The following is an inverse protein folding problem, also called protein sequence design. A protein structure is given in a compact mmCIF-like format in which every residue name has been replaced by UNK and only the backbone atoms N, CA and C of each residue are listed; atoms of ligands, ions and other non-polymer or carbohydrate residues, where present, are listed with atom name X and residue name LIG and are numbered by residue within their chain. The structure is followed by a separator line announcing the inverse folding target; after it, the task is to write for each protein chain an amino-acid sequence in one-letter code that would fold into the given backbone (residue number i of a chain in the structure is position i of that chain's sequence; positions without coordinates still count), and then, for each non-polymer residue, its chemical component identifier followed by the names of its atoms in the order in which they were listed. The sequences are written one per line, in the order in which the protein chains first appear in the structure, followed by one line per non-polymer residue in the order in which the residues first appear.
data_IF_532154332003
#
_entry.id   IF_532154332003
#
_cell.length_a   1.000
_cell.length_b   1.000
_cell.length_c   1.000
_cell.angle_alpha   90.00
_cell.angle_beta   90.00
_cell.angle_gamma   90.00
#
_symmetry.space_group_name_H-M   'P 1'
#
loop_
_entity.id
_entity.type
_entity.pdbx_description
1 polymer ?
#
# COMPACT_ATOMS: atom_id res chain seq x y z
N UNK A 1 4.70 -27.24 20.17
CA UNK A 1 5.36 -26.00 19.75
C UNK A 1 6.06 -25.99 21.26
N UNK A 2 7.96 -25.73 21.10
CA UNK A 2 8.60 -25.35 22.20
C UNK A 2 8.31 -23.66 23.18
N UNK A 3 8.88 -23.94 24.59
CA UNK A 3 8.25 -22.84 25.31
C UNK A 3 9.19 -21.79 24.18
N UNK A 4 9.74 -21.69 23.62
CA UNK A 4 10.64 -20.55 23.19
C UNK A 4 9.88 -19.89 22.13
N UNK A 5 9.21 -20.85 21.08
CA UNK A 5 8.93 -20.19 20.15
C UNK A 5 7.25 -19.92 20.90
N UNK A 6 6.77 -20.15 21.61
CA UNK A 6 5.45 -19.55 21.88
C UNK A 6 5.74 -18.27 23.12
N UNK A 7 6.99 -17.99 23.59
CA UNK A 7 7.45 -16.96 24.48
C UNK A 7 7.77 -16.11 23.35
N UNK A 8 8.40 -16.19 22.16
CA UNK A 8 8.67 -15.37 21.43
C UNK A 8 7.18 -14.50 20.08
N UNK A 9 6.02 -15.94 20.74
CA UNK A 9 5.01 -15.57 19.68
C UNK A 9 4.25 -14.22 20.76
N UNK A 10 4.39 -14.55 21.88
CA UNK A 10 3.62 -13.68 22.77
C UNK A 10 4.12 -11.98 22.35
N UNK A 11 5.58 -12.24 22.66
CA UNK A 11 6.15 -10.66 22.58
C UNK A 11 6.27 -10.51 21.55
N UNK A 12 5.89 -11.06 20.37
CA UNK A 12 5.82 -10.02 19.67
C UNK A 12 3.94 -10.37 19.05
N UNK A 13 3.30 -10.43 19.90
CA UNK A 13 1.72 -10.28 19.63
C UNK A 13 1.60 -9.05 20.45
N UNK A 14 2.42 -8.87 21.97
CA UNK A 14 2.50 -7.52 22.63
C UNK A 14 3.07 -6.00 21.89
N UNK A 15 3.75 -6.38 21.06
CA UNK A 15 4.76 -5.39 20.78
C UNK A 15 3.36 -5.05 19.28
N UNK A 16 3.04 -6.06 18.66
CA UNK A 16 2.01 -5.76 18.03
C UNK A 16 0.66 -5.00 18.16
N UNK A 17 0.41 -5.38 19.53
CA UNK A 17 -0.51 -4.70 20.50
C UNK A 17 -0.52 -3.42 19.98
N UNK A 18 0.74 -2.67 19.95
CA UNK A 18 0.87 -0.97 20.16
C UNK A 18 0.42 -0.56 19.05
N UNK A 19 -0.10 -0.98 17.62
CA UNK A 19 -0.28 -0.40 16.65
C UNK A 19 0.73 0.38 15.79
N UNK A 20 0.58 0.80 14.98
CA UNK A 20 1.82 1.52 13.88
C UNK A 20 1.73 3.30 14.50
N UNK A 21 0.86 3.63 15.19
CA UNK A 21 0.99 4.99 15.67
C UNK A 21 1.71 5.25 16.71
N UNK A 22 2.08 4.08 18.03
CA UNK A 22 3.02 4.05 18.65
C UNK A 22 4.25 3.30 18.53
N UNK A 23 4.03 2.19 17.62
CA UNK A 23 5.39 1.50 17.13
C UNK A 23 6.60 2.40 16.34
N UNK A 24 6.14 2.72 15.65
CA UNK A 24 6.66 3.86 14.77
C UNK A 24 7.39 4.81 15.23
N UNK A 25 6.89 5.74 16.00
CA UNK A 25 7.58 6.50 17.60
C UNK A 25 8.78 6.07 17.81
N UNK A 26 8.41 5.10 18.50
CA UNK A 26 9.29 4.55 19.47
C UNK A 26 10.67 3.85 18.32
N UNK A 27 10.14 3.06 17.61
CA UNK A 27 11.12 2.55 16.38
C UNK A 27 12.16 3.73 16.24
N UNK A 28 11.41 4.86 15.70
CA UNK A 28 12.38 5.81 15.21
C UNK A 28 13.04 7.05 16.17
N UNK A 29 12.89 6.91 17.76
CA UNK A 29 13.29 6.87 18.83
C UNK A 29 14.61 6.23 18.90
N UNK A 30 14.23 5.58 18.94
CA UNK A 30 15.56 4.41 19.48
C UNK A 30 16.59 4.70 18.14
N UNK A 31 16.27 4.39 16.93
CA UNK A 31 17.24 5.02 15.92
C UNK A 31 17.91 6.16 15.90
N UNK A 32 17.17 7.41 16.43
CA UNK A 32 17.76 8.32 16.26
C UNK A 32 19.10 8.51 17.46
N UNK A 33 18.39 7.72 18.76
CA UNK A 33 19.60 7.41 19.46
C UNK A 33 20.63 6.59 19.16
N UNK A 34 20.70 5.81 18.40
CA UNK A 34 21.91 4.97 18.07
C UNK A 34 22.73 5.87 17.06
N UNK A 35 22.00 6.37 16.25
CA UNK A 35 22.32 7.81 15.42
C UNK A 35 23.25 8.85 16.38
N UNK A 36 23.60 9.11 17.49
CA UNK A 36 24.09 10.35 18.19
C UNK A 36 22.86 11.28 18.09
N UNK A 37 21.87 11.14 17.50
CA UNK A 37 20.72 12.64 17.97
C UNK A 37 20.47 12.89 19.20
N UNK A 38 20.81 13.92 19.92
CA UNK A 38 19.97 14.20 21.05
C UNK A 38 18.94 13.86 21.78
N UNK A 39 18.57 13.45 22.68
CA UNK A 39 17.83 12.99 23.19
C UNK A 39 16.47 13.44 23.21
N UNK A 40 16.93 14.72 23.83
CA UNK A 40 15.42 15.47 23.94
C UNK A 40 14.69 15.79 22.00
N UNK A 41 15.50 16.22 21.34
CA UNK A 41 15.19 16.37 19.86
C UNK A 41 14.82 15.15 19.10
N UNK A 42 15.50 13.86 19.63
CA UNK A 42 15.02 12.39 19.06
C UNK A 42 13.77 12.59 19.54
N UNK A 43 13.06 12.46 20.90
CA UNK A 43 11.68 12.08 21.52
C UNK A 43 10.50 13.64 20.69
N UNK A 44 11.44 14.71 20.73
CA UNK A 44 10.27 15.94 19.91
C UNK A 44 9.90 14.84 18.75
N UNK A 45 10.85 14.84 17.81
CA UNK A 45 10.87 14.51 16.67
C UNK A 45 10.07 13.38 16.28
N UNK A 46 10.06 12.19 17.11
CA UNK A 46 9.74 11.05 16.94
C UNK A 46 8.30 11.26 17.30
N UNK A 47 7.29 12.15 18.52
CA UNK A 47 6.49 12.32 19.18
C UNK A 47 5.77 12.83 17.76
N UNK A 48 6.31 13.80 17.40
CA UNK A 48 5.52 14.18 16.22
C UNK A 48 5.29 13.43 15.03
N UNK A 49 6.23 12.73 14.85
CA UNK A 49 5.68 11.52 13.32
C UNK A 49 4.56 10.86 14.21
N UNK A 50 4.27 10.07 15.60
CA UNK A 50 3.07 9.64 16.10
C UNK A 50 2.39 10.67 15.41
N UNK A 51 2.10 12.07 16.41
CA UNK A 51 1.05 12.60 16.10
C UNK A 51 0.41 12.64 14.85
N UNK A 52 1.66 13.06 13.76
CA UNK A 52 1.68 13.19 12.44
C UNK A 52 0.08 11.87 11.85
N UNK A 53 1.28 10.85 12.17
CA UNK A 53 0.39 9.61 12.28
C UNK A 53 -1.12 9.23 12.46
N UNK A 54 -1.09 9.69 13.82
CA UNK A 54 -2.66 9.40 14.31
C UNK A 54 -3.79 10.58 13.69
N UNK A 55 -3.22 11.67 13.02
CA UNK A 55 -3.85 12.66 12.05
C UNK A 55 -3.81 11.76 10.43
N UNK A 56 -3.56 11.54 10.10
CA UNK A 56 -3.54 10.72 8.64
C UNK A 56 -4.66 9.59 9.02
N UNK A 57 -4.76 8.75 9.69
CA UNK A 57 -5.47 7.61 10.21
C UNK A 57 -6.52 8.00 10.61
N UNK A 58 -7.13 8.89 11.26
CA UNK A 58 -8.17 9.53 11.78
C UNK A 58 -8.95 10.11 10.78
N UNK A 59 -8.34 11.13 9.53
CA UNK A 59 -8.76 11.33 8.37
C UNK A 59 -8.89 10.11 7.84
N UNK A 60 -8.03 8.94 7.25
CA UNK A 60 -8.66 7.98 6.18
C UNK A 60 -9.64 7.41 6.94
N UNK A 61 -9.60 7.49 8.23
CA UNK A 61 -11.34 6.43 8.85
C UNK A 61 -12.37 7.39 8.34
N UNK A 62 -12.61 8.65 8.56
CA UNK A 62 -13.44 9.40 7.57
C UNK A 62 -13.76 9.10 6.27
N UNK A 63 -12.88 9.19 5.38
CA UNK A 63 -12.55 8.40 4.09
C UNK A 63 -13.54 6.96 3.91
N UNK A 64 -12.94 6.08 4.75
CA UNK A 64 -13.48 5.04 5.02
C UNK A 64 -14.94 4.33 5.05
N UNK A 65 -14.97 5.35 6.29
CA UNK A 65 -16.63 5.56 7.08
C UNK A 65 -17.33 6.03 5.74
N UNK A 66 -17.39 6.83 4.53
CA UNK A 66 -17.75 7.40 4.22
C UNK A 66 -17.94 6.70 2.93
N UNK A 67 -16.57 5.89 1.80
CA UNK A 67 -16.84 5.63 0.88
C UNK A 67 -17.22 4.21 1.02
N UNK A 68 -17.53 3.65 1.86
CA UNK A 68 -17.55 2.02 1.92
C UNK A 68 -19.00 1.76 1.95
N UNK A 69 -19.85 2.89 2.88
CA UNK A 69 -21.20 2.52 2.83
C UNK A 69 -21.50 2.92 1.38
N UNK A 70 -21.30 3.85 0.69
CA UNK A 70 -21.99 4.83 -0.41
C UNK A 70 -21.45 3.47 -1.97
N UNK A 71 -20.28 3.28 -1.81
CA UNK A 71 -20.27 1.69 -2.03
C UNK A 71 -21.07 0.55 -1.92
N UNK A 72 -21.45 0.31 -1.17
CA UNK A 72 -22.62 -0.66 -0.66
C UNK A 72 -24.11 -0.54 -1.73
N UNK A 73 -24.25 0.81 -1.07
CA UNK A 73 -25.39 0.99 -1.37
C UNK A 73 -25.99 0.87 -2.90
N UNK A 74 -24.79 1.59 -3.64
CA UNK A 74 -24.63 1.29 -5.09
C UNK A 74 -24.44 -0.57 -5.34
N UNK A 75 -24.18 -1.38 -4.78
CA UNK A 75 -24.05 -3.00 -5.09
C UNK A 75 -25.58 -3.36 -3.92
N UNK A 76 -26.03 -2.53 -3.56
CA UNK A 76 -27.31 -3.08 -2.62
C UNK A 76 -28.76 -2.62 -4.16
N UNK A 77 -28.56 -1.72 -4.98
CA UNK A 77 -29.32 -1.05 -5.77
C UNK A 77 -29.51 -2.00 -7.21
N UNK A 78 -28.25 -2.99 -7.31
CA UNK A 78 -28.15 -3.76 -8.52
C UNK A 78 -28.81 -4.95 -7.98
N UNK A 79 -29.05 -5.37 -7.07
CA UNK A 79 -29.51 -6.95 -6.48
C UNK A 79 -28.56 -7.85 -6.67
N UNK A 80 -27.31 -7.67 -7.34
CA UNK A 80 -26.25 -8.40 -7.60
C UNK A 80 -25.61 -9.26 -5.81
N UNK A 81 -25.28 -10.28 -5.60
CA UNK A 81 -24.71 -11.02 -4.69
C UNK A 81 -23.53 -11.88 -4.96
N UNK A 82 -22.32 -11.46 -4.54
CA UNK A 82 -21.25 -12.09 -4.70
C UNK A 82 -20.98 -13.21 -3.87
N UNK A 83 -20.48 -14.72 -3.99
CA UNK A 83 -20.34 -15.68 -2.74
C UNK A 83 -19.40 -15.22 -1.92
N UNK A 84 -18.34 -14.52 -2.27
CA UNK A 84 -16.79 -14.45 -1.62
C UNK A 84 -16.73 -12.89 -0.54
N UNK A 85 -16.74 -13.04 0.66
CA UNK A 85 -16.76 -11.54 1.13
C UNK A 85 -15.60 -11.07 1.11
N UNK A 86 -15.64 -9.89 0.83
CA UNK A 86 -14.45 -8.98 1.07
C UNK A 86 -13.71 -8.15 2.40
N UNK A 87 -12.81 -9.14 3.26
CA UNK A 87 -12.58 -8.58 4.55
C UNK A 87 -11.78 -7.11 5.02
N UNK A 88 -11.25 -6.94 3.62
CA UNK A 88 -10.18 -6.06 3.58
C UNK A 88 -9.09 -6.35 4.32
N UNK A 89 -8.37 -5.00 4.33
CA UNK A 89 -6.68 -5.13 5.30
C UNK A 89 -6.62 -5.66 6.35
N UNK A 90 -7.46 -4.96 7.48
CA UNK A 90 -7.33 -4.88 8.60
C UNK A 90 -7.29 -6.19 9.44
N UNK A 91 -9.11 -7.22 8.76
CA UNK A 91 -8.94 -8.22 9.22
C UNK A 91 -7.72 -9.22 8.82
N UNK A 92 -7.57 -9.25 7.61
CA UNK A 92 -6.46 -10.05 6.62
C UNK A 92 -5.66 -9.73 7.47
N UNK A 93 -4.99 -8.87 8.28
CA UNK A 93 -3.53 -8.16 8.88
C UNK A 93 -3.59 -9.10 10.17
N UNK A 94 -4.48 -9.12 10.73
CA UNK A 94 -4.76 -9.76 12.09
C UNK A 94 -4.78 -11.14 11.78
N UNK A 95 -5.57 -11.86 10.23
CA UNK A 95 -5.29 -13.52 10.24
C UNK A 95 -3.89 -13.48 10.39
N UNK A 96 -3.10 -12.84 9.27
CA UNK A 96 -1.82 -12.75 8.91
C UNK A 96 -0.80 -12.72 9.75
N UNK A 97 -0.89 -12.22 11.33
CA UNK A 97 -0.48 -11.78 12.27
C UNK A 97 -0.53 -13.35 13.52
N UNK A 98 -1.34 -13.81 13.20
CA UNK A 98 -2.12 -14.60 14.02
C UNK A 98 -1.30 -16.39 13.59
N UNK A 99 -0.57 -15.86 12.03
CA UNK A 99 -0.56 -17.52 11.85
C UNK A 99 0.71 -17.53 12.42
N UNK A 100 1.49 -18.99 11.99
CA UNK A 100 2.39 -19.79 12.78
C UNK A 100 3.47 -18.91 12.13
N UNK A 101 4.00 -18.39 10.95
CA UNK A 101 4.92 -17.77 10.44
C UNK A 101 5.58 -16.44 11.23
N UNK A 102 4.69 -16.02 11.33
CA UNK A 102 4.12 -14.38 12.10
C UNK A 102 5.53 -14.11 13.06
N UNK A 103 5.82 -15.04 14.07
CA UNK A 103 7.21 -14.55 15.13
C UNK A 103 8.22 -14.70 14.40
N UNK A 104 8.66 -15.61 13.13
CA UNK A 104 9.52 -15.35 12.46
C UNK A 104 10.19 -13.97 11.15
N UNK A 105 9.09 -13.81 10.88
CA UNK A 105 8.76 -12.44 9.68
C UNK A 105 9.70 -11.42 10.13
N UNK A 106 9.28 -11.11 11.61
CA UNK A 106 9.57 -9.86 12.23
C UNK A 106 11.27 -9.73 12.40
N UNK A 107 11.84 -10.90 12.56
CA UNK A 107 13.32 -10.45 12.69
C UNK A 107 14.17 -11.22 11.29
N UNK A 108 13.45 -12.30 10.71
CA UNK A 108 13.98 -12.36 9.19
C UNK A 108 13.95 -11.27 8.42
N UNK A 109 12.94 -9.93 8.21
CA UNK A 109 13.00 -8.90 7.70
C UNK A 109 14.00 -8.22 7.89
N UNK A 110 14.29 -7.77 9.29
CA UNK A 110 15.44 -6.94 9.69
C UNK A 110 16.43 -7.26 9.47
N UNK A 111 16.79 -8.84 9.39
CA UNK A 111 17.92 -9.50 9.22
C UNK A 111 18.41 -8.83 7.24
N UNK A 112 17.14 -9.14 6.94
CA UNK A 112 17.31 -9.26 5.31
C UNK A 112 17.77 -7.76 5.10
N UNK A 113 16.76 -6.91 5.69
CA UNK A 113 17.37 -5.31 5.56
C UNK A 113 18.74 -4.98 5.84
N UNK A 114 19.33 -5.54 6.96
CA UNK A 114 20.60 -5.28 7.95
C UNK A 114 21.77 -5.35 6.85
N UNK A 115 21.24 -6.95 6.43
CA UNK A 115 22.06 -7.94 4.90
C UNK A 115 22.32 -6.81 4.25
N UNK A 116 21.08 -6.42 3.39
CA UNK A 116 21.08 -5.92 2.07
C UNK A 116 21.62 -4.01 2.59
N UNK A 117 21.89 -3.60 3.64
CA UNK A 117 22.41 -2.24 4.25
C UNK A 117 23.80 -2.59 4.11
N UNK A 118 24.00 -3.61 4.62
CA UNK A 118 25.82 -4.08 5.05
C UNK A 118 26.57 -4.04 3.45
N UNK A 119 25.54 -4.89 2.77
CA UNK A 119 26.21 -5.11 1.38
C UNK A 119 26.49 -4.50 0.14
N UNK A 120 25.51 -2.93 0.73
CA UNK A 120 25.40 -2.03 -0.31
C UNK A 120 24.60 -2.55 -1.29
N UNK A 121 23.50 -3.11 -0.85
CA UNK A 121 22.34 -3.50 -1.79
C UNK A 121 20.87 -2.98 -1.87
N UNK A 122 20.91 -2.39 -0.99
CA UNK A 122 19.84 -1.66 -0.71
C UNK A 122 19.94 -0.22 -0.30
N UNK A 123 19.43 1.47 -0.55
CA UNK A 123 19.32 1.92 0.29
C UNK A 123 18.13 2.48 1.32
N UNK A 124 17.30 1.81 1.56
CA UNK A 124 16.25 1.72 2.33
C UNK A 124 16.67 1.02 3.56
N UNK A 125 16.64 1.95 4.52
CA UNK A 125 16.44 1.49 5.82
C UNK A 125 14.89 1.13 6.51
N UNK A 126 14.49 0.38 6.28
CA UNK A 126 12.70 0.06 6.99
C UNK A 126 12.65 0.32 8.07
N UNK A 127 11.90 1.00 8.51
CA UNK A 127 11.79 1.24 9.88
C UNK A 127 10.37 1.12 10.46
N UNK A 128 9.34 0.35 9.57
CA UNK A 128 7.98 0.44 9.84
C UNK A 128 8.05 -1.08 9.71
N UNK A 129 8.39 -1.48 11.01
CA UNK A 129 7.88 -3.15 11.54
C UNK A 129 6.36 -3.89 11.35
N UNK A 130 5.61 -2.47 11.52
CA UNK A 130 4.20 -2.82 10.74
C UNK A 130 3.70 -3.39 9.77
N UNK A 131 4.59 -3.11 8.62
CA UNK A 131 4.21 -2.97 7.58
C UNK A 131 4.65 -4.31 7.19
N UNK A 132 5.36 -5.15 8.00
CA UNK A 132 6.30 -6.37 7.77
C UNK A 132 5.16 -7.28 7.28
N UNK A 133 4.17 -7.31 8.07
CA UNK A 133 2.79 -7.75 7.66
C UNK A 133 2.26 -8.47 6.30
N UNK A 134 2.62 -7.36 5.13
CA UNK A 134 2.47 -7.95 4.02
C UNK A 134 3.56 -8.71 3.41
N UNK A 135 4.50 -9.19 4.01
CA UNK A 135 5.83 -10.33 3.79
C UNK A 135 5.34 -11.38 4.31
N UNK A 136 4.83 -10.92 5.88
CA UNK A 136 4.13 -12.31 6.27
C UNK A 136 2.86 -13.17 6.13
N UNK A 137 2.22 -12.01 5.10
CA UNK A 137 1.23 -12.87 4.40
C UNK A 137 1.39 -13.52 2.76
N UNK A 138 2.61 -12.97 2.57
CA UNK A 138 2.94 -13.78 1.24
C UNK A 138 3.70 -15.16 1.62
N UNK A 139 4.16 -15.37 3.02
CA UNK A 139 5.18 -16.40 3.22
C UNK A 139 3.63 -16.91 3.97
N UNK A 140 2.40 -16.08 4.56
CA UNK A 140 1.87 -17.47 4.84
C UNK A 140 1.06 -17.99 4.25
N UNK A 141 0.55 -17.23 2.97
CA UNK A 141 -0.23 -18.05 1.53
C UNK A 141 0.59 -19.56 1.40
N UNK A 142 2.20 -19.00 1.06
CA UNK A 142 2.87 -20.05 0.50
C UNK A 142 2.94 -21.20 1.84
N UNK A 143 3.05 -21.10 3.12
CA UNK A 143 3.22 -22.13 4.33
C UNK A 143 1.80 -23.15 4.29
N UNK A 144 0.54 -21.94 3.94
CA UNK A 144 -0.72 -22.74 4.25
C UNK A 144 -0.83 -23.85 2.33
N UNK A 145 -0.34 -23.32 1.73
CA UNK A 145 -0.06 -24.38 -0.07
C UNK A 145 0.59 -25.53 0.50
N UNK A 146 1.87 -25.30 0.88
CA UNK A 146 3.03 -26.49 0.92
C UNK A 146 2.91 -26.97 2.11
N UNK A 147 2.33 -26.76 2.82
CA UNK A 147 2.95 -27.33 4.54
C UNK A 147 4.08 -27.16 5.41
N UNK A 148 4.95 -26.34 4.36
CA UNK A 148 6.56 -26.13 4.67
C UNK A 148 6.76 -24.63 5.11
N UNK A 149 7.30 -24.47 6.42
CA UNK A 149 7.76 -23.28 7.08
C UNK A 149 8.64 -22.59 6.70
N UNK A 150 9.83 -23.57 6.09
CA UNK A 150 10.99 -23.00 5.17
C UNK A 150 10.82 -22.41 4.01
N UNK A 151 9.67 -23.10 2.95
CA UNK A 151 9.09 -22.13 1.67
C UNK A 151 8.66 -21.16 2.44
N UNK A 152 7.33 -20.89 3.28
CA UNK A 152 6.87 -19.68 3.72
C UNK A 152 7.96 -18.65 3.95
N UNK A 153 8.89 -19.10 4.95
CA UNK A 153 10.06 -18.19 5.26
C UNK A 153 10.75 -17.43 3.98
N UNK A 154 11.03 -18.13 3.50
CA UNK A 154 11.72 -18.20 1.96
C UNK A 154 10.89 -17.19 1.12
N UNK A 155 9.06 -17.19 1.35
CA UNK A 155 9.08 -16.39 0.33
C UNK A 155 8.22 -14.82 0.69
N UNK A 156 8.26 -15.25 2.39
CA UNK A 156 8.39 -13.81 3.25
C UNK A 156 9.86 -13.00 2.60
N UNK A 157 11.45 -13.68 2.47
CA UNK A 157 12.37 -13.28 2.25
C UNK A 157 12.50 -12.72 1.16
N UNK A 158 12.08 -13.59 -0.04
CA UNK A 158 11.79 -12.34 -1.42
C UNK A 158 10.64 -11.83 -1.14
N UNK A 159 10.13 -11.57 -0.80
CA UNK A 159 9.12 -10.49 -0.94
C UNK A 159 9.60 -9.49 0.04
N UNK A 160 9.90 -9.61 1.11
CA UNK A 160 11.28 -8.37 1.32
C UNK A 160 12.11 -7.83 0.85
N UNK A 161 13.16 -8.37 -0.03
CA UNK A 161 14.34 -8.31 -0.91
C UNK A 161 13.46 -7.68 -2.14
N UNK A 162 12.97 -8.07 -3.03
CA UNK A 162 11.92 -7.56 -4.36
C UNK A 162 11.60 -6.21 -3.55
N UNK A 163 10.63 -5.61 -2.65
CA UNK A 163 9.75 -4.83 -2.07
C UNK A 163 11.04 -3.80 -1.54
N UNK A 164 12.17 -3.90 -1.05
CA UNK A 164 13.40 -3.22 -0.61
C UNK A 164 13.89 -2.81 -2.29
N UNK A 165 14.27 -3.18 -3.01
CA UNK A 165 14.76 -2.85 -4.26
C UNK A 165 13.97 -2.39 -5.53
N UNK A 166 12.51 -2.36 -5.11
CA UNK A 166 11.80 -1.35 -5.92
C UNK A 166 11.79 0.15 -5.03
N UNK A 167 12.07 -0.02 -3.21
CA UNK A 167 11.63 1.10 -2.84
C UNK A 167 12.55 2.27 -2.96
N UNK A 168 13.74 1.10 -3.52
CA UNK A 168 15.03 2.20 -4.43
C UNK A 168 15.11 2.65 -5.17
N UNK A 169 14.27 2.06 -6.08
CA UNK A 169 13.93 2.41 -7.44
C UNK A 169 12.93 3.18 -7.88
N UNK A 170 11.95 3.30 -6.11
CA UNK A 170 10.97 4.31 -6.89
C UNK A 170 11.11 5.97 -5.64
N UNK A 171 12.47 5.80 -4.90
CA UNK A 171 12.65 6.77 -4.07
C UNK A 171 12.63 8.06 -4.31
N UNK A 172 13.69 8.03 -5.98
CA UNK A 172 14.14 9.57 -6.49
C UNK A 172 12.59 10.37 -6.61
N UNK A 173 11.68 9.80 -7.41
CA UNK A 173 10.00 10.06 -7.91
C UNK A 173 9.40 10.42 -6.66
N UNK A 174 9.60 9.66 -5.64
CA UNK A 174 9.02 10.07 -4.16
C UNK A 174 9.05 11.19 -3.65
N UNK A 175 10.54 11.44 -3.48
CA UNK A 175 10.78 12.90 -3.30
C UNK A 175 10.72 13.65 -4.02
N UNK A 176 10.48 13.65 -5.53
CA UNK A 176 10.53 14.69 -6.31
C UNK A 176 8.90 14.99 -6.56
N UNK A 177 8.11 14.02 -6.71
CA UNK A 177 6.33 14.16 -6.87
C UNK A 177 5.39 14.27 -5.50
N UNK A 178 6.23 13.24 -4.63
CA UNK A 178 5.03 13.39 -3.36
C UNK A 178 6.02 14.19 -2.39
N UNK A 179 7.20 15.14 -2.62
CA UNK A 179 7.70 16.03 -1.47
C UNK A 179 8.13 15.29 -0.45
N UNK A 180 8.46 14.09 -0.43
CA UNK A 180 8.77 13.12 0.66
C UNK A 180 10.25 13.22 0.75
N UNK A 181 11.36 14.21 1.32
CA UNK A 181 12.56 14.12 1.11
C UNK A 181 13.01 13.09 1.82
N UNK A 182 14.03 12.02 1.48
CA UNK A 182 14.50 11.54 2.02
C UNK A 182 13.65 10.37 1.93
N UNK A 183 12.71 9.87 1.77
CA UNK A 183 11.85 8.29 2.07
C UNK A 183 11.74 7.90 1.06
N UNK A 184 11.53 6.54 1.04
CA UNK A 184 11.15 5.24 0.22
C UNK A 184 9.71 4.86 1.23
N UNK A 185 9.57 4.00 -0.13
CA UNK A 185 8.09 3.70 0.25
C UNK A 185 7.78 1.62 0.01
N UNK A 186 8.00 1.12 0.69
CA UNK A 186 8.52 -0.58 0.30
C UNK A 186 7.33 -0.86 1.20
N UNK A 187 5.72 -0.37 1.11
CA UNK A 187 5.09 -1.31 1.15
C UNK A 187 4.45 -1.86 -0.29
N UNK A 188 4.21 -3.47 -0.20
CA UNK A 188 4.26 -4.55 -1.01
C UNK A 188 3.13 -4.37 -1.48
N UNK A 189 1.66 -4.22 -0.87
CA UNK A 189 0.23 -3.74 -1.41
C UNK A 189 0.34 -2.42 -2.70
N UNK A 190 1.38 -2.10 -3.03
CA UNK A 190 1.61 -0.69 -4.27
C UNK A 190 2.81 -0.42 -4.55
N UNK A 191 4.22 -0.81 -3.86
CA UNK A 191 5.18 -0.70 -4.64
C UNK A 191 5.12 -1.53 -6.06
N UNK A 192 4.85 -2.95 -5.40
CA UNK A 192 4.83 -3.78 -6.86
C UNK A 192 4.01 -3.21 -8.39
N UNK A 193 3.09 -2.39 -8.13
CA UNK A 193 2.37 -2.02 -9.36
C UNK A 193 3.13 -0.83 -9.99
N UNK A 194 4.46 -0.20 -9.31
CA UNK A 194 5.39 0.76 -9.48
C UNK A 194 5.72 0.61 -10.87
N UNK A 195 6.80 -0.49 -11.39
CA UNK A 195 6.70 -0.90 -12.92
C UNK A 195 5.49 -1.10 -13.69
N UNK A 196 4.34 -1.42 -13.44
CA UNK A 196 3.41 -1.88 -14.25
C UNK A 196 2.64 -0.60 -14.21
N UNK A 197 2.75 0.66 -13.63
CA UNK A 197 2.65 1.72 -14.11
C UNK A 197 3.57 2.74 -14.78
N UNK A 198 4.57 2.40 -14.68
CA UNK A 198 5.42 2.88 -15.48
C UNK A 198 5.55 2.35 -17.38
N UNK A 199 5.35 1.35 -17.12
CA UNK A 199 4.43 0.61 -18.58
C UNK A 199 3.66 1.13 -19.31
N UNK A 200 2.52 0.93 -18.25
CA UNK A 200 1.16 1.34 -18.99
C UNK A 200 1.48 3.05 -19.32
N UNK A 201 1.90 3.53 -18.72
CA UNK A 201 2.71 5.48 -18.98
C UNK A 201 3.65 5.58 -20.25
N UNK A 202 4.35 4.55 -20.69
CA UNK A 202 5.26 4.25 -21.92
C UNK A 202 4.07 3.84 -22.78
N UNK A 203 3.19 2.63 -22.70
CA UNK A 203 2.24 2.72 -24.17
C UNK A 203 1.39 4.02 -24.27
N UNK A 204 0.97 4.03 -23.47
CA UNK A 204 0.17 5.70 -23.36
C UNK A 204 0.91 6.82 -24.69
N UNK A 205 2.31 7.53 -24.04
CA UNK A 205 3.22 7.61 -24.43
C UNK A 205 2.74 7.49 -26.35
N UNK A 206 2.57 6.22 -26.41
CA UNK A 206 2.61 5.77 -27.90
C UNK A 206 1.35 6.04 -28.68
N UNK A 207 0.55 5.91 -27.89
CA UNK A 207 -0.96 5.84 -28.27
C UNK A 207 -1.62 7.49 -28.99
N UNK A 208 -1.70 7.86 -30.33
CA UNK A 208 -2.25 8.97 -30.36
C UNK A 208 -3.36 9.68 -29.94
N UNK A 209 -3.38 10.83 -29.36
CA UNK A 209 -4.69 11.37 -28.61
C UNK A 209 -4.60 10.83 -27.35
N UNK A 210 -3.88 9.94 -26.71
CA UNK A 210 -4.20 9.26 -25.41
C UNK A 210 -2.81 10.14 -24.48
N UNK A 211 -1.57 10.52 -25.52
CA UNK A 211 -0.45 10.92 -24.98
C UNK A 211 -0.75 12.45 -24.94
N UNK A 212 -1.39 13.37 -25.27
CA UNK A 212 -1.80 14.75 -25.05
C UNK A 212 -2.63 14.72 -23.69
N UNK A 213 -3.30 13.54 -22.86
CA UNK A 213 -4.22 13.80 -21.85
C UNK A 213 -3.49 14.12 -20.89
N UNK A 214 -3.41 15.44 -20.64
CA UNK A 214 -2.87 15.46 -18.85
C UNK A 214 -3.82 16.18 -17.95
N UNK A 215 -4.10 15.12 -16.87
CA UNK A 215 -4.85 15.68 -16.16
C UNK A 215 -4.78 15.77 -14.41
N UNK A 216 -4.16 16.48 -13.69
CA UNK A 216 -3.17 16.67 -12.91
C UNK A 216 -3.81 17.52 -11.73
N UNK A 217 -4.10 17.31 -10.56
CA UNK A 217 -4.23 18.43 -9.53
C UNK A 217 -3.89 20.03 -10.17
N UNK A 218 -2.62 20.22 -10.12
CA UNK A 218 -2.11 21.64 -10.79
C UNK A 218 -2.87 22.00 -12.05
N UNK A 219 -3.20 20.99 -12.52
CA UNK A 219 -3.25 21.38 -14.49
C UNK A 219 -5.27 22.10 -14.01
N UNK A 220 -5.81 21.26 -13.39
CA UNK A 220 -7.17 21.16 -13.09
C UNK A 220 -7.53 22.66 -12.59
N UNK A 221 -5.99 22.91 -11.19
CA UNK A 221 -6.54 23.94 -10.24
C UNK A 221 -6.29 25.68 -11.75
N UNK A 222 -5.00 25.43 -12.77
CA UNK A 222 -4.74 26.39 -13.38
C UNK A 222 -6.15 26.53 -14.41
N UNK A 223 -6.81 25.71 -14.65
CA UNK A 223 -7.96 25.83 -15.58
C UNK A 223 -9.13 26.27 -14.79
N UNK A 224 -9.25 26.22 -14.26
CA UNK A 224 -10.72 25.79 -13.49
C UNK A 224 -10.78 26.87 -12.13
N UNK A 225 -9.65 27.15 -11.91
CA UNK A 225 -9.34 28.42 -10.48
C UNK A 225 -10.03 27.32 -9.30
N UNK A 226 -11.14 28.28 -8.71
CA UNK A 226 -11.23 27.76 -7.19
C UNK A 226 -11.93 26.90 -7.37
N UNK A 227 -12.88 26.00 -8.74
CA UNK A 227 -13.39 24.52 -8.69
C UNK A 227 -12.23 23.66 -8.54
N UNK A 228 -11.13 23.94 -9.08
CA UNK A 228 -9.80 22.97 -9.31
C UNK A 228 -9.57 23.00 -8.23
N UNK A 229 -9.24 23.57 -7.06
CA UNK A 229 -8.96 23.19 -5.92
C UNK A 229 -8.84 21.68 -5.19
N UNK A 230 -7.89 21.36 -4.38
CA UNK A 230 -8.56 20.03 -4.19
C UNK A 230 -9.95 19.41 -2.89
N UNK A 231 -9.74 20.84 -2.29
CA UNK A 231 -11.09 20.86 -1.70
C UNK A 231 -12.30 20.84 -1.97
N UNK A 232 -12.48 21.65 -3.31
CA UNK A 232 -13.64 21.75 -4.75
C UNK A 232 -13.62 20.21 -5.25
N UNK A 233 -12.39 19.90 -5.76
CA UNK A 233 -12.20 18.93 -6.23
C UNK A 233 -12.64 17.27 -5.34
N UNK A 234 -12.31 17.12 -4.48
CA UNK A 234 -12.80 16.13 -3.54
C UNK A 234 -14.45 16.22 -3.05
N UNK A 235 -15.19 17.50 -3.60
CA UNK A 235 -16.31 17.70 -2.45
C UNK A 235 -17.18 16.90 -3.97
N UNK A 236 -16.84 17.93 -5.24
CA UNK A 236 -17.52 17.30 -6.48
C UNK A 236 -17.83 15.85 -6.87
N UNK A 237 -16.02 15.34 -6.38
CA UNK A 237 -16.31 13.64 -6.85
C UNK A 237 -17.18 13.10 -5.37
N UNK A 238 -17.06 13.43 -4.18
CA UNK A 238 -18.24 12.96 -3.41
C UNK A 238 -19.73 13.30 -3.55
N UNK A 239 -20.21 14.41 -4.06
CA UNK A 239 -21.23 14.53 -4.80
C UNK A 239 -21.62 13.61 -5.51
N UNK A 240 -20.70 13.38 -6.97
CA UNK A 240 -21.17 12.21 -7.89
C UNK A 240 -21.18 10.61 -6.90
N UNK A 241 -20.13 10.46 -6.46
CA UNK A 241 -20.17 8.88 -6.17
C UNK A 241 -21.41 8.96 -4.95
N UNK A 242 -22.02 9.66 -4.44
CA UNK A 242 -23.30 10.12 -3.48
C UNK A 242 -24.98 10.09 -4.57
N UNK A 243 -24.62 10.61 -5.55
CA UNK A 243 -25.44 10.55 -6.59
C UNK A 243 -25.42 9.24 -7.55
N UNK A 244 -24.43 8.21 -7.61
CA UNK A 244 -24.32 7.18 -8.12
C UNK A 244 -24.58 6.27 -7.42
N UNK A 245 -24.53 6.20 -6.02
CA UNK A 245 -25.06 5.49 -4.26
C UNK A 245 -26.57 5.23 -4.67
N UNK A 246 -26.98 6.21 -4.86
CA UNK A 246 -28.42 6.60 -4.77
C UNK A 246 -29.05 7.18 -3.70
N UNK A 247 -27.87 8.11 -3.16
CA UNK A 247 -28.42 8.91 -2.04
C UNK A 247 -29.47 10.08 -1.81
N UNK A 248 -30.11 10.07 -0.82
CA UNK A 248 -31.04 11.85 -0.88
C UNK A 248 -30.07 12.73 -0.68
N UNK A 249 -30.34 13.82 -0.90
CA UNK A 249 -29.69 15.17 -1.22
C UNK A 249 -29.27 15.80 -0.23
N UNK A 250 -29.71 15.57 1.19
CA UNK A 250 -28.73 15.27 2.46
C UNK A 250 -27.27 14.28 2.52
N UNK A 251 -27.89 13.34 2.24
CA UNK A 251 -26.82 12.05 2.20
C UNK A 251 -25.28 12.50 1.22
N UNK A 252 -25.94 13.16 0.16
CA UNK A 252 -24.83 13.44 -1.18
C UNK A 252 -24.26 15.01 -0.86
N UNK A 253 -24.88 15.43 -0.05
CA UNK A 253 -24.20 16.96 0.18
C UNK A 253 -23.17 16.37 1.82
N UNK A 254 -23.34 16.04 2.52
CA UNK A 254 -22.67 15.54 3.74
C UNK A 254 -21.14 14.85 2.81
N UNK A 255 -21.82 13.67 2.21
CA UNK A 255 -20.78 13.14 1.53
C UNK A 255 -19.79 13.83 0.57
N UNK A 256 -20.55 14.60 0.05
CA UNK A 256 -19.67 15.99 -0.64
C UNK A 256 -18.44 17.15 0.27
N UNK A 257 -18.96 17.41 1.28
CA UNK A 257 -18.05 17.79 2.53
C UNK A 257 -17.40 16.82 3.30
N UNK A 258 -17.99 16.06 3.65
CA UNK A 258 -16.68 15.31 4.04
C UNK A 258 -15.56 14.59 2.98
N UNK A 259 -15.95 13.61 2.02
CA UNK A 259 -14.20 13.98 0.81
C UNK A 259 -13.79 15.06 0.64
N UNK A 260 -14.57 16.24 0.55
CA UNK A 260 -13.35 17.70 0.51
C UNK A 260 -12.87 17.69 1.43
N UNK A 261 -13.12 17.53 3.00
CA UNK A 261 -12.52 18.15 4.10
C UNK A 261 -11.22 16.71 4.02
N UNK A 262 -11.49 15.52 3.87
CA UNK A 262 -10.54 14.57 3.38
C UNK A 262 -9.51 15.26 3.08
N UNK A 263 -9.95 15.78 1.60
CA UNK A 263 -9.03 16.03 0.56
C UNK A 263 -7.84 17.26 0.74
N UNK A 264 -8.85 18.28 1.87
CA UNK A 264 -7.90 19.28 2.48
C UNK A 264 -7.51 18.99 4.02
N UNK A 265 -7.52 18.31 4.43
CA UNK A 265 -6.73 18.30 5.45
C UNK A 265 -5.54 17.15 5.55
N UNK A 266 -5.92 16.14 5.18
CA UNK A 266 -4.82 14.58 4.47
C UNK A 266 -3.37 15.39 4.28
N UNK A 267 -3.30 16.19 3.53
CA UNK A 267 -2.16 17.01 2.92
C UNK A 267 -1.41 17.72 3.77
N UNK A 268 -1.92 18.43 5.07
CA UNK A 268 -1.18 18.96 6.71
C UNK A 268 -1.07 17.74 7.25
N UNK A 269 -2.07 16.89 7.85
CA UNK A 269 -1.53 15.82 8.56
C UNK A 269 -0.10 15.19 8.00
N UNK A 270 0.06 14.50 6.69
CA UNK A 270 1.35 14.15 6.20
C UNK A 270 2.66 15.69 6.61
N UNK A 271 2.12 16.94 6.39
CA UNK A 271 3.18 17.88 6.65
C UNK A 271 3.64 18.05 8.28
N UNK A 272 3.01 17.48 9.16
CA UNK A 272 2.86 17.31 10.22
C UNK A 272 3.95 16.39 10.68
N UNK A 273 3.37 15.12 9.74
CA UNK A 273 4.54 13.98 10.00
C UNK A 273 5.86 14.51 9.27
N UNK A 274 6.16 14.90 8.46
CA UNK A 274 7.67 15.37 7.55
C UNK A 274 8.09 16.49 8.32
N UNK A 275 7.51 17.22 9.45
CA UNK A 275 8.10 18.25 10.33
C UNK A 275 8.69 17.39 11.52
N UNK A 276 8.42 16.66 11.58
CA UNK A 276 8.76 15.34 12.36
C UNK A 276 10.15 14.44 12.22
N UNK A 277 9.59 14.12 10.83
CA UNK A 277 10.96 13.16 10.26
C UNK A 277 12.21 14.01 9.66
N UNK A 278 11.84 15.14 8.95
CA UNK A 278 13.31 15.82 8.21
C UNK A 278 14.30 15.78 9.18
N UNK A 279 14.15 16.39 10.45
CA UNK A 279 15.47 16.60 11.85
C UNK A 279 15.73 15.13 11.92
N UNK A 280 15.00 14.15 12.19
CA UNK A 280 15.90 12.62 11.94
C UNK A 280 16.71 12.23 11.04
N UNK A 281 15.73 12.91 9.65
CA UNK A 281 16.65 12.31 8.36
C UNK A 281 17.95 12.97 8.27
N UNK A 282 17.63 14.10 8.41
CA UNK A 282 19.36 14.94 8.37
C UNK A 282 20.40 14.75 9.00
N UNK A 283 19.92 14.50 10.62
CA UNK A 283 20.58 13.88 11.82
C UNK A 283 21.40 12.41 10.91
N UNK A 284 20.57 11.79 10.80
CA UNK A 284 21.28 10.06 10.63
C UNK A 284 21.98 10.37 9.22
N UNK A 285 21.53 11.32 8.02
CA UNK A 285 22.38 11.54 6.99
C UNK A 285 23.51 12.00 6.81
N UNK A 286 23.61 13.21 8.05
CA UNK A 286 25.34 13.35 8.97
C UNK A 286 25.95 12.69 9.62
N UNK A 287 25.23 11.99 10.06
CA UNK A 287 26.17 10.86 10.66
C UNK A 287 26.57 9.98 10.02
N UNK A 288 26.05 9.44 9.17
CA UNK A 288 26.55 8.51 8.06
C UNK A 288 27.28 8.77 7.21
N UNK A 289 27.23 9.87 6.35
CA UNK A 289 28.25 10.38 5.56
C UNK A 289 29.42 11.19 6.24
N UNK A 290 29.22 11.31 7.35
CA UNK A 290 30.68 11.23 8.39
C UNK A 290 31.49 10.32 8.76
N UNK A 291 30.75 8.50 8.35
CA UNK A 291 31.42 7.45 8.60
C UNK A 291 31.46 6.52 8.14
N UNK A 292 30.87 7.17 6.24
CA UNK A 292 30.87 6.38 5.05
C UNK A 292 30.99 7.00 4.52
N UNK A 293 31.61 8.33 3.85
CA UNK A 293 31.66 9.45 3.05
C UNK A 293 31.60 8.65 1.68
N UNK A 294 31.78 7.54 0.74
CA UNK A 294 31.83 7.08 -0.54
C UNK A 294 30.64 6.14 -0.53
N UNK A 295 29.30 6.37 0.19
CA UNK A 295 28.08 5.82 0.68
C UNK A 295 27.05 6.43 0.07
N UNK A 296 26.27 6.21 -0.56
CA UNK A 296 25.31 6.90 -1.09
C UNK A 296 24.18 6.90 -0.01
N UNK A 297 23.26 8.30 -0.18
CA UNK A 297 21.77 8.75 0.20
C UNK A 297 21.23 7.51 1.00
N UNK A 298 21.30 7.55 1.77
CA UNK A 298 20.11 6.48 2.86
C UNK A 298 18.40 7.14 2.97
N UNK A 299 17.70 6.52 2.64
CA UNK A 299 16.42 6.72 2.44
C UNK A 299 15.63 5.67 4.30
N UNK A 300 14.84 6.36 4.53
CA UNK A 300 14.23 6.07 5.52
C UNK A 300 12.79 5.50 4.66
N UNK A 301 12.70 3.71 4.92
CA UNK A 301 11.54 3.64 4.52
C UNK A 301 10.18 3.57 5.54
N UNK A 302 9.24 4.03 4.95
CA UNK A 302 8.14 3.68 5.78
C UNK A 302 6.72 3.93 5.03
N UNK A 303 5.87 3.22 5.56
CA UNK A 303 3.99 2.89 5.26
C UNK A 303 3.48 3.81 3.90
N UNK A 304 3.19 3.21 2.93
CA UNK A 304 2.53 4.15 1.89
C UNK A 304 1.71 5.27 2.39
N UNK A 305 1.19 5.17 3.64
CA UNK A 305 -0.11 6.19 3.94
C UNK A 305 -0.01 7.42 4.01
N UNK A 306 1.83 7.36 4.28
CA UNK A 306 2.37 9.11 3.88
C UNK A 306 2.03 10.01 2.59
N UNK A 307 1.91 8.52 1.52
CA UNK A 307 1.84 9.70 0.22
C UNK A 307 0.28 9.48 -0.22
N UNK A 308 -0.95 8.69 0.67
CA UNK A 308 -1.84 9.33 0.18
C UNK A 308 -2.81 10.31 0.24
N UNK A 309 -2.08 11.15 1.13
CA UNK A 309 -2.63 12.58 1.37
C UNK A 309 -2.74 13.37 0.04
N UNK A 310 -1.83 12.60 -1.22
CA UNK A 310 -1.73 13.51 -2.15
C UNK A 310 -2.87 13.42 -3.34
N UNK A 311 -3.53 14.50 -3.16
CA UNK A 311 -4.70 15.29 -4.21
C UNK A 311 -4.84 14.21 -5.55
N UNK A 312 -3.79 13.56 -6.26
CA UNK A 312 -3.88 13.18 -7.24
C UNK A 312 -4.44 11.47 -6.94
N UNK A 313 -3.91 10.86 -5.88
CA UNK A 313 -4.09 9.64 -5.25
C UNK A 313 -5.74 9.71 -4.86
N UNK A 314 -6.26 10.56 -4.08
CA UNK A 314 -7.30 10.50 -3.67
C UNK A 314 -8.56 10.61 -4.44
N UNK A 315 -8.45 11.63 -5.61
CA UNK A 315 -9.01 11.78 -7.04
C UNK A 315 -9.03 10.46 -7.77
N UNK A 316 -7.90 9.48 -8.25
CA UNK A 316 -8.02 8.47 -8.29
C UNK A 316 -8.58 7.20 -7.89
N UNK A 317 -8.09 7.28 -6.57
CA UNK A 317 -9.20 6.58 -5.83
C UNK A 317 -10.81 6.47 -5.80
N UNK A 318 -11.08 7.73 -5.35
CA UNK A 318 -12.70 8.26 -5.76
C UNK A 318 -13.31 7.83 -7.17
N UNK A 319 -12.64 7.94 -8.41
CA UNK A 319 -12.65 7.38 -9.91
C UNK A 319 -12.51 6.02 -9.87
N UNK A 320 -11.94 5.35 -9.10
CA UNK A 320 -11.66 3.60 -9.22
C UNK A 320 -13.44 3.01 -8.25
N UNK A 321 -13.15 3.62 -7.13
CA UNK A 321 -14.40 2.92 -6.70
C UNK A 321 -15.96 2.39 -7.31
N UNK A 322 -16.36 3.36 -7.90
CA UNK A 322 -17.70 2.95 -8.81
C UNK A 322 -17.25 1.91 -10.12
N UNK A 323 -15.76 2.01 -10.86
CA UNK A 323 -15.04 1.44 -11.72
C UNK A 323 -14.99 0.27 -10.97
N UNK A 324 -14.44 0.13 -10.12
CA UNK A 324 -13.89 -1.25 -9.24
C UNK A 324 -15.40 -2.29 -9.06
N UNK A 325 -16.32 -1.75 -8.75
CA UNK A 325 -17.30 -1.99 -8.46
C UNK A 325 -18.46 -2.60 -9.84
N UNK A 326 -18.07 -1.49 -10.81
CA UNK A 326 -18.79 -1.95 -12.19
C UNK A 326 -17.96 -3.11 -12.65
N UNK A 327 -16.40 -3.39 -12.66
CA UNK A 327 -15.42 -4.50 -13.12
C UNK A 327 -16.50 -5.49 -12.10
N UNK A 328 -15.94 -5.52 -10.82
CA UNK A 328 -16.45 -7.11 -10.02
C UNK A 328 -17.62 -7.02 -10.79
N UNK A 329 -19.08 -6.78 -11.54
CA UNK A 329 -20.02 -7.59 -11.62
C UNK A 329 -19.74 -8.06 -13.03
N UNK A 330 -19.25 -7.39 -13.88
CA UNK A 330 -18.98 -8.03 -15.53
C UNK A 330 -18.19 -8.58 -15.42
N UNK A 331 -17.39 -8.78 -14.69
CA UNK A 331 -16.27 -9.75 -14.61
C UNK A 331 -16.37 -11.22 -14.80
N UNK A 332 -16.10 -12.10 -15.67
CA UNK A 332 -16.41 -13.19 -16.17
C UNK A 332 -15.39 -14.21 -14.71
N UNK A 333 -16.17 -14.96 -13.92
CA UNK A 333 -15.59 -15.69 -12.99
C UNK A 333 -15.17 -15.11 -11.40
N UNK A 334 -15.38 -14.06 -11.56
CA UNK A 334 -15.36 -13.28 -10.15
C UNK A 334 -16.77 -13.34 -9.06
N UNK A 335 -15.98 -13.86 -8.14
CA UNK A 335 -17.11 -13.93 -6.89
C UNK A 335 -16.54 -13.02 -5.56
N UNK A 336 -15.97 -11.85 -5.65
CA UNK A 336 -15.38 -11.14 -4.67
C UNK A 336 -16.34 -9.83 -4.88
N UNK A 337 -17.06 -9.54 -3.91
CA UNK A 337 -17.46 -7.90 -3.85
C UNK A 337 -16.81 -7.08 -3.35
N UNK A 338 -15.66 -6.27 -3.52
CA UNK A 338 -14.55 -5.58 -3.42
C UNK A 338 -15.05 -4.39 -2.43
N UNK A 339 -15.65 -4.54 -1.46
CA UNK A 339 -16.38 -3.61 -0.22
C UNK A 339 -15.47 -3.36 0.91
N UNK A 340 -14.79 -4.41 1.10
CA UNK A 340 -13.91 -4.53 2.59
C UNK A 340 -12.48 -3.20 2.24
N UNK A 341 -12.05 -3.19 0.87
CA UNK A 341 -10.39 -2.72 0.60
C UNK A 341 -11.26 -1.45 -0.56
N UNK A 342 -12.41 -1.13 -0.77
CA UNK A 342 -12.55 -0.16 -1.38
C UNK A 342 -11.85 1.19 -1.39
N UNK A 343 -12.12 1.70 0.05
CA UNK A 343 -11.45 2.95 0.51
C UNK A 343 -9.67 3.07 0.52
N UNK A 344 -9.45 1.46 0.23
CA UNK A 344 -8.05 1.63 0.24
C UNK A 344 -7.17 1.22 -1.53
N UNK A 345 -8.21 1.51 -2.51
CA UNK A 345 -7.55 1.93 -3.61
C UNK A 345 -6.58 2.82 -3.88
N UNK A 346 -6.69 3.72 -2.67
CA UNK A 346 -5.44 4.79 -2.83
C UNK A 346 -4.51 4.13 -2.30
N UNK A 347 -4.27 3.19 -1.34
CA UNK A 347 -2.99 2.60 -1.38
C UNK A 347 -2.59 1.96 -2.56
N UNK A 348 -3.45 1.14 -3.15
CA UNK A 348 -2.91 0.72 -4.52
C UNK A 348 -2.26 1.46 -5.64
N UNK A 349 -3.51 2.33 -5.85
CA UNK A 349 -2.98 3.74 -7.21
C UNK A 349 -2.11 4.40 -6.70
N UNK A 350 -1.19 4.73 -5.74
CA UNK A 350 -0.25 5.38 -4.74
C UNK A 350 0.67 5.37 -5.77
N UNK A 351 1.56 4.48 -6.15
CA UNK A 351 2.82 4.07 -6.93
C UNK A 351 2.58 3.85 -8.30
N UNK A 352 1.26 3.84 -8.90
CA UNK A 352 0.71 3.86 -10.01
C UNK A 352 0.99 5.42 -10.26
N UNK A 353 0.32 6.25 -10.08
CA UNK A 353 0.60 7.58 -9.40
C UNK A 353 1.53 8.17 -9.61
N UNK A 354 2.54 7.70 -8.59
CA UNK A 354 4.44 8.21 -8.82
C UNK A 354 5.02 7.61 -10.27
N UNK A 355 4.59 6.40 -10.74
CA UNK A 355 5.18 6.04 -12.23
C UNK A 355 3.94 7.78 -13.01
N UNK A 356 2.88 7.58 -12.92
CA UNK A 356 2.52 8.71 -14.30
C UNK A 356 2.60 10.03 -13.45
N UNK A 357 3.71 10.08 -12.50
CA UNK A 357 3.98 11.32 -12.07
C UNK A 357 2.62 12.47 -11.76
N UNK A 358 1.60 11.75 -11.06
CA UNK A 358 0.28 12.85 -10.58
C UNK A 358 -0.65 12.61 -11.94
N UNK A 359 -0.84 12.29 -12.73
CA UNK A 359 -1.42 12.37 -13.82
C UNK A 359 -2.40 11.13 -13.98
N UNK A 360 -3.77 11.93 -13.41
CA UNK A 360 -5.11 11.00 -13.17
C UNK A 360 -5.34 10.11 -13.89
N UNK A 361 -5.93 10.66 -14.85
CA UNK A 361 -6.35 9.89 -16.61
C UNK A 361 -5.51 8.71 -16.67
N UNK A 362 -3.86 8.70 -16.76
CA UNK A 362 -3.52 7.68 -17.04
C UNK A 362 -3.28 6.78 -16.07
N UNK A 363 -3.30 7.77 -14.42
CA UNK A 363 -3.63 6.48 -13.27
C UNK A 363 -4.53 5.34 -13.17
N UNK A 364 -5.40 6.21 -13.71
CA UNK A 364 -7.17 5.15 -13.38
C UNK A 364 -7.10 4.13 -14.82
N UNK A 365 -6.16 4.43 -15.61
CA UNK A 365 -5.73 3.56 -17.16
C UNK A 365 -5.16 2.41 -16.75
N UNK A 366 -4.31 2.55 -16.01
CA UNK A 366 -3.04 1.30 -15.58
C UNK A 366 -3.77 0.99 -14.11
N UNK A 367 -4.65 1.32 -13.44
CA UNK A 367 -5.10 0.33 -12.33
C UNK A 367 -6.23 -0.39 -13.05
N UNK A 368 -7.05 0.20 -13.92
CA UNK A 368 -7.99 -0.71 -14.49
C UNK A 368 -7.32 -2.08 -14.76
N UNK A 369 -6.32 -2.41 -15.35
CA UNK A 369 -5.91 -4.22 -15.32
C UNK A 369 -5.41 -4.80 -13.99
N UNK A 370 -5.01 -4.10 -13.05
CA UNK A 370 -4.65 -4.50 -11.55
C UNK A 370 -6.13 -4.61 -11.21
N UNK A 371 -7.10 -4.03 -11.36
CA UNK A 371 -8.24 -4.06 -10.49
C UNK A 371 -8.63 -5.49 -11.28
N UNK A 372 -9.05 -5.93 -12.51
CA UNK A 372 -9.21 -7.09 -12.79
C UNK A 372 -8.04 -8.51 -12.50
N UNK A 373 -7.06 -7.91 -12.23
CA UNK A 373 -6.17 -9.13 -11.81
C UNK A 373 -6.18 -9.42 -10.39
N UNK A 374 -6.09 -8.33 -9.50
CA UNK A 374 -6.53 -8.52 -7.91
C UNK A 374 -8.21 -8.93 -7.81
N UNK A 375 -9.23 -8.46 -8.59
CA UNK A 375 -10.46 -9.45 -8.16
C UNK A 375 -10.51 -10.74 -8.91
N UNK A 376 -9.66 -11.09 -9.33
CA UNK A 376 -9.47 -12.97 -10.36
C UNK A 376 -9.19 -13.56 -9.40
N UNK A 377 -7.58 -12.77 -9.09
CA UNK A 377 -6.87 -13.53 -7.59
C UNK A 377 -7.86 -13.45 -6.42
N UNK A 378 -8.39 -12.66 -6.02
CA UNK A 378 -8.77 -12.59 -4.37
C UNK A 378 -9.95 -13.99 -4.78
N UNK A 379 -11.03 -13.76 -5.80
CA UNK A 379 -11.46 -15.04 -5.78
C UNK A 379 -10.99 -16.63 -5.97
N UNK A 380 -9.65 -16.65 -6.54
CA UNK A 380 -8.79 -17.95 -6.46
C UNK A 380 -8.38 -18.25 -5.06
N UNK A 381 -7.96 -17.31 -4.53
CA UNK A 381 -7.58 -17.46 -3.23
C UNK A 381 -8.08 -17.49 -2.03
N UNK A 382 -9.68 -17.36 -2.15
CA UNK A 382 -10.47 -16.99 -1.13
C UNK A 382 -10.43 -18.78 -0.34
N UNK A 383 -10.22 -19.66 -0.89
CA UNK A 383 -10.57 -20.91 0.20
C UNK A 383 -8.88 -20.96 0.98
N UNK A 384 -7.84 -20.61 0.53
CA UNK A 384 -6.62 -20.16 1.51
C UNK A 384 -7.06 -19.12 2.54
N UNK A 385 -7.34 -18.17 2.18
CA UNK A 385 -7.74 -16.88 3.59
C UNK A 385 -8.79 -17.43 4.09
N UNK A 386 -9.50 -18.41 3.73
CA UNK A 386 -10.99 -18.95 5.03
C UNK A 386 -9.93 -19.75 5.51
N UNK A 387 -9.30 -20.36 4.90
CA UNK A 387 -8.13 -21.61 5.88
C UNK A 387 -8.05 -20.90 6.82
N UNK A 388 -6.76 -20.09 6.33
CA UNK A 388 -6.12 -19.38 7.41
C UNK A 388 -6.79 -18.74 8.73
N UNK A 389 -7.94 -18.22 8.31
CA UNK A 389 -9.40 -17.40 9.29
C UNK A 389 -9.54 -18.45 10.31
N UNK A 390 -9.73 -19.61 9.64
CA UNK A 390 -10.24 -20.72 10.81
C UNK A 390 -9.28 -21.26 11.76
N UNK A 391 -8.47 -21.48 10.95
CA UNK A 391 -6.66 -21.74 11.90
C UNK A 391 -6.20 -20.93 13.18
N UNK A 392 -6.26 -19.60 13.38
CA UNK A 392 -6.38 -18.86 13.81
C UNK A 392 -7.71 -18.47 14.18
N UNK A 393 -8.80 -18.88 14.14
CA UNK A 393 -10.27 -18.50 15.22
C UNK A 393 -10.71 -17.30 15.07
N UNK A 394 -10.25 -16.56 13.55
CA UNK A 394 -10.74 -15.16 13.48
C UNK A 394 -12.41 -15.67 13.40
N UNK A 395 -12.93 -14.86 14.50
CA UNK A 395 -14.28 -14.62 14.40
C UNK A 395 -14.72 -13.32 13.41
N UNK A 396 -15.66 -14.23 12.21
CA UNK A 396 -16.73 -13.09 11.42
C UNK A 396 -17.83 -12.72 11.75
N UNK A 397 -18.13 -11.39 10.86
CA UNK A 397 -19.59 -10.88 11.82
C UNK A 397 -20.80 -11.48 11.44
N UNK A 398 -21.57 -12.07 12.06
CA UNK A 398 -22.64 -12.83 12.38
C UNK A 398 -23.17 -12.84 11.02
N UNK A 399 -23.67 -14.05 10.40
CA UNK A 399 -24.66 -14.52 9.08
C UNK A 399 -23.19 -14.03 7.85
N UNK A 400 -21.84 -14.41 7.75
CA UNK A 400 -20.73 -14.16 6.92
C UNK A 400 -20.69 -16.25 7.08
N UNK A 401 -21.64 -16.90 6.40
CA UNK A 401 -21.94 -18.29 5.99
C UNK A 401 -20.50 -18.94 4.57
N UNK A 402 -19.86 -17.53 4.07
CA UNK A 402 -19.47 -17.89 2.71
C UNK A 402 -17.67 -18.21 2.96
N UNK A 403 -17.14 -17.99 1.71
CA UNK A 403 -15.71 -17.61 1.86
C UNK A 403 -15.31 -16.06 1.72
N UNK A 404 -14.30 -16.20 2.37
CA UNK A 404 -13.98 -14.42 2.56
C UNK A 404 -12.65 -14.41 1.81
N UNK A 405 -11.97 -13.11 1.15
CA UNK A 405 -11.18 -12.90 0.46
C UNK A 405 -10.63 -11.34 1.21
N UNK A 406 -10.03 -11.19 0.78
CA UNK A 406 -9.11 -9.43 0.65
C UNK A 406 -8.79 -8.94 -0.87
N UNK A 407 -10.02 -8.01 -1.23
CA UNK A 407 -9.79 -7.69 -3.14
C UNK A 407 -8.43 -7.27 -3.53
N UNK A 408 -7.73 -6.01 -2.30
CA UNK A 408 -6.49 -5.59 -3.05
C UNK A 408 -5.57 -6.57 -2.58
N UNK A 409 -5.39 -6.82 -1.24
CA UNK A 409 -4.17 -7.62 -0.28
C UNK A 409 -4.68 -8.73 -0.75
N UNK A 410 -5.14 -9.76 -0.99
CA UNK A 410 -5.65 -11.06 -1.12
C UNK A 410 -5.32 -10.80 -2.34
N UNK A 411 -5.73 -10.21 -3.47
CA UNK A 411 -6.01 -10.28 -4.94
C UNK A 411 -4.40 -10.02 -5.46
N UNK A 412 -3.43 -9.31 -4.67
CA UNK A 412 -2.13 -9.11 -5.13
C UNK A 412 -1.83 -9.95 -5.97
N UNK A 413 -0.59 -9.58 -7.61
CA UNK A 413 -0.48 -10.32 -8.20
C UNK A 413 0.72 -10.89 -8.14
N UNK A 414 1.48 -10.15 -7.35
CA UNK A 414 3.03 -10.69 -6.68
C UNK A 414 2.93 -11.53 -5.87
N UNK A 415 1.83 -11.60 -4.60
CA UNK A 415 2.04 -12.56 -3.74
C UNK A 415 1.27 -13.67 -4.60
N UNK A 416 0.78 -13.95 -5.46
CA UNK A 416 0.02 -14.80 -5.97
C UNK A 416 1.01 -15.66 -6.85
N UNK A 417 1.79 -14.84 -7.50
CA UNK A 417 2.73 -15.31 -8.05
C UNK A 417 3.73 -16.54 -7.28
N UNK A 418 4.05 -14.99 -6.40
CA UNK A 418 4.71 -16.09 -5.70
C UNK A 418 4.14 -17.58 -4.95
N UNK A 419 3.13 -17.42 -4.78
CA UNK A 419 2.31 -18.76 -4.21
C UNK A 419 2.31 -19.93 -5.35
N UNK A 420 2.44 -19.38 -7.10
CA UNK A 420 2.43 -20.49 -8.05
C UNK A 420 3.57 -21.43 -7.94
N UNK A 421 4.69 -20.27 -7.90
CA UNK A 421 5.83 -20.96 -8.13
C UNK A 421 6.44 -21.62 -7.18
N UNK A 422 5.89 -21.28 -5.75
CA UNK A 422 6.01 -22.71 -4.73
C UNK A 422 5.04 -23.78 -4.83
N UNK A 423 4.22 -23.58 -5.26
CA UNK A 423 3.34 -24.79 -5.84
C UNK A 423 3.76 -25.77 -7.46
N UNK A 424 4.63 -25.19 -7.39
CA UNK A 424 5.37 -25.85 -8.96
C UNK A 424 4.72 -25.64 -10.17
N UNK A 425 4.21 -24.55 -10.03
CA UNK A 425 3.62 -24.04 -11.35
C UNK A 425 4.49 -23.70 -12.22
N UNK A 426 4.74 -24.63 -13.79
CA UNK A 426 6.03 -24.38 -14.19
C UNK A 426 5.80 -23.15 -15.14
N UNK A 427 4.68 -22.49 -15.29
CA UNK A 427 4.15 -21.14 -16.32
C UNK A 427 4.30 -20.07 -15.59
N UNK A 428 4.23 -20.29 -14.11
CA UNK A 428 5.07 -19.03 -12.71
C UNK A 428 6.38 -19.08 -13.09
N UNK A 429 6.68 -20.53 -13.27
CA UNK A 429 8.29 -20.57 -12.74
C UNK A 429 9.02 -20.15 -14.24
N UNK A 430 8.59 -20.46 -15.49
CA UNK A 430 9.30 -19.65 -16.69
C UNK A 430 8.65 -18.65 -16.79
N UNK A 431 8.05 -17.68 -16.36
CA UNK A 431 7.52 -16.38 -16.21
C UNK A 431 8.79 -15.33 -15.47
N UNK A 432 9.27 -16.29 -14.46
CA UNK A 432 10.95 -15.64 -14.01
C UNK A 432 11.63 -14.80 -14.68
N UNK A 433 12.43 -15.51 -15.56
CA UNK A 433 13.14 -14.18 -16.41
C UNK A 433 12.60 -13.50 -17.17
N UNK A 434 11.40 -13.83 -17.66
CA UNK A 434 10.67 -12.86 -18.58
C UNK A 434 10.70 -11.60 -17.67
N UNK A 435 9.52 -11.63 -16.77
CA UNK A 435 9.65 -10.75 -16.13
C UNK A 435 10.78 -9.56 -15.23
N UNK A 436 12.04 -10.77 -14.76
CA UNK A 436 13.47 -9.59 -14.78
C UNK A 436 13.54 -9.15 -15.91
N UNK A 437 13.73 -9.73 -17.25
CA UNK A 437 14.09 -9.25 -18.63
C UNK A 437 12.81 -7.65 -18.47
N UNK A 438 11.43 -7.83 -18.20
CA UNK A 438 10.88 -6.42 -18.62
C UNK A 438 10.99 -5.75 -17.64
N UNK A 439 11.30 -5.86 -16.25
CA UNK A 439 11.97 -4.76 -15.20
C UNK A 439 13.05 -4.27 -15.72
N UNK A 440 13.85 -4.89 -16.28
CA UNK A 440 15.06 -4.76 -16.72
C UNK A 440 15.30 -3.49 -17.85
N UNK A 441 14.57 -4.11 -18.57
CA UNK A 441 13.95 -3.26 -19.84
C UNK A 441 13.68 -1.84 -19.60
N UNK A 442 12.41 -1.25 -18.43
CA UNK A 442 11.72 -0.40 -18.02
C UNK A 442 12.81 0.27 -17.17
N UNK A 443 13.18 -0.22 -16.18
CA UNK A 443 14.55 0.50 -15.64
C UNK A 443 15.26 0.67 -16.14
N UNK A 444 15.89 0.59 -17.63
CA UNK A 444 16.61 0.67 -18.28
C UNK A 444 16.23 2.06 -18.68
N UNK A 445 15.10 2.00 -19.81
CA UNK A 445 14.42 3.21 -20.44
C UNK A 445 13.93 4.41 -19.30
N UNK A 446 13.58 3.62 -18.18
CA UNK A 446 13.30 5.22 -16.78
C UNK A 446 14.06 5.48 -16.81
N UNK A 447 15.61 4.58 -16.37
CA UNK A 447 16.43 5.73 -15.71
C UNK A 447 17.13 7.37 -15.90
N UNK A 448 17.27 7.46 -17.39
CA UNK A 448 17.41 8.35 -17.48
C UNK A 448 16.41 9.54 -17.22
N UNK A 449 15.34 9.05 -17.26
CA UNK A 449 14.03 9.80 -16.77
C UNK A 449 13.95 10.08 -15.27
N UNK A 450 14.29 9.31 -14.35
CA UNK A 450 14.19 9.38 -13.07
C UNK A 450 15.02 10.04 -12.27
N UNK A 451 16.19 10.18 -13.00
CA UNK A 451 17.76 10.58 -12.49
C UNK A 451 18.04 11.59 -13.12
N UNK A 452 17.80 12.15 -13.94
CA UNK A 452 17.94 13.47 -14.89
C UNK A 452 16.75 14.59 -13.85
#
# INVERSE_FOLDING_TARGET
MNDIAHTLYNIVQYILGFGPTVMLPLVLFILALCFKVKPAKALRSSLTVGIGFVGIYAIFDILTSNVRPAAQAMVERTGINLPVVDLGWPPLSAITWGSPIAPFVIPLTILINVAMLALNKTRTVDVDMWNYWHFALAGTLVYYSTGSLFFGLLAAAIAAVVVLKLADWSAPLVQKYFGLEGISLPTLSSVVFFPVGLLVDKIIDHIPGLNRIHIDPETVQKKFGIFGEPMMVGTILGILLGVIAGYDFKKVLLLGISIGGVMFILPRMVRILMEGLLPLSEAIKKYLNAKYPDRDDLYIGLDIAVAVGNPAIISTALLLTPISVFIAFVLPGNEVLPLGDLANLAVMASMIALASRGNIFRTVLAAIPVIIADLWIATKIAPFITGMAKDVNFKFAEGSSGQVSSFLDGGNPFRFWLLEIFNGNLIAIGLVPVIALVLYGIFRMTRSTVYA
#
